data_IF_764100302951
#
_entry.id   IF_764100302951
#
_cell.length_a   1.000
_cell.length_b   1.000
_cell.length_c   1.000
_cell.angle_alpha   90.00
_cell.angle_beta   90.00
_cell.angle_gamma   90.00
#
_symmetry.space_group_name_H-M   'P 1'
#
loop_
_entity.id
_entity.type
_entity.pdbx_description
1 polymer ?
#
# COMPACT_ATOMS: atom_id res chain seq x y z
N UNK A 1 18.65 -2.76 1.92
CA UNK A 1 17.21 -2.63 1.26
C UNK A 1 16.06 -1.14 0.86
N UNK A 2 16.32 -0.10 0.26
CA UNK A 2 15.61 0.60 -0.03
C UNK A 2 14.51 0.75 0.05
N UNK A 3 13.68 0.93 0.38
CA UNK A 3 11.86 0.80 -0.22
C UNK A 3 11.80 1.83 -1.17
N UNK A 4 12.42 2.19 -2.17
CA UNK A 4 12.31 2.55 -3.47
C UNK A 4 11.39 1.62 -4.32
N UNK A 5 11.53 0.94 -4.32
CA UNK A 5 10.84 -0.12 -4.94
C UNK A 5 9.37 -0.71 -4.93
N UNK A 6 9.32 -0.67 -3.70
CA UNK A 6 7.87 -0.85 -2.71
C UNK A 6 7.00 0.68 -3.23
N UNK A 7 7.29 1.83 -3.07
CA UNK A 7 6.36 2.69 -3.80
C UNK A 7 6.79 3.13 -4.87
N UNK A 8 7.17 2.55 -5.68
CA UNK A 8 6.97 2.57 -7.55
C UNK A 8 5.26 1.69 -7.18
N UNK A 9 5.58 0.48 -7.02
CA UNK A 9 4.48 -0.58 -7.10
C UNK A 9 2.80 0.40 -6.17
N UNK A 10 3.48 0.91 -5.20
CA UNK A 10 1.98 1.63 -4.62
C UNK A 10 1.52 3.46 -5.77
N UNK A 11 2.89 3.65 -6.12
CA UNK A 11 2.35 4.68 -7.36
C UNK A 11 1.76 4.05 -8.50
N UNK A 12 2.05 2.99 -9.07
CA UNK A 12 1.46 2.70 -10.52
C UNK A 12 0.34 2.06 -10.32
N UNK A 13 -0.29 1.74 -8.86
CA UNK A 13 -1.43 1.62 -8.35
C UNK A 13 -2.44 2.40 -8.73
N UNK A 14 -2.18 3.53 -8.33
CA UNK A 14 -2.77 4.99 -8.67
C UNK A 14 -2.85 5.29 -10.60
N UNK A 15 -1.84 4.76 -10.93
CA UNK A 15 -2.02 4.83 -12.00
C UNK A 15 -3.26 3.74 -13.04
N UNK A 16 -2.80 2.60 -12.31
CA UNK A 16 -4.11 1.77 -12.80
C UNK A 16 -5.24 2.10 -13.00
N UNK A 17 -5.74 2.65 -11.38
CA UNK A 17 -7.34 2.84 -11.03
C UNK A 17 -7.76 4.39 -11.73
N UNK A 18 -6.57 5.38 -12.06
CA UNK A 18 -7.27 6.14 -12.66
C UNK A 18 -7.05 6.26 -14.48
N UNK A 19 -6.37 4.83 -14.83
CA UNK A 19 -6.64 4.54 -16.28
C UNK A 19 -7.98 3.62 -16.45
N UNK A 20 -8.61 2.76 -14.98
CA UNK A 20 -9.51 2.05 -15.50
C UNK A 20 -10.92 3.04 -15.50
N UNK A 21 -10.70 4.13 -14.94
CA UNK A 21 -12.27 4.98 -15.03
C UNK A 21 -12.15 5.50 -16.77
N UNK A 22 -10.96 5.30 -17.38
CA UNK A 22 -11.07 6.02 -18.39
C UNK A 22 -11.50 4.69 -19.50
N UNK A 23 -11.55 3.52 -19.06
CA UNK A 23 -11.18 2.34 -19.74
C UNK A 23 -13.21 1.65 -20.03
N UNK A 24 -13.06 0.53 -20.89
CA UNK A 24 -14.37 0.11 -21.35
C UNK A 24 -14.55 -1.07 -19.98
N UNK A 25 -15.60 -1.29 -20.43
CA UNK A 25 -16.32 -2.13 -19.08
C UNK A 25 -15.18 -3.97 -19.21
N UNK A 26 -14.81 -3.93 -20.51
CA UNK A 26 -13.84 -5.44 -20.47
C UNK A 26 -12.88 -4.82 -19.59
N UNK A 27 -12.06 -3.53 -19.69
CA UNK A 27 -10.70 -3.41 -19.16
C UNK A 27 -10.58 -3.34 -18.24
N UNK A 28 -12.26 -2.99 -17.12
CA UNK A 28 -12.14 -2.70 -15.70
C UNK A 28 -12.35 -4.29 -15.12
N UNK A 29 -12.47 -5.36 -15.89
CA UNK A 29 -12.56 -6.87 -14.72
C UNK A 29 -11.33 -7.10 -14.45
N UNK A 30 -9.96 -6.82 -15.28
CA UNK A 30 -8.72 -7.08 -15.24
C UNK A 30 -8.17 -6.18 -13.75
N UNK A 31 -8.90 -5.19 -12.89
CA UNK A 31 -8.28 -4.31 -12.10
C UNK A 31 -8.19 -4.76 -11.01
N UNK A 32 -9.05 -5.72 -10.21
CA UNK A 32 -8.96 -6.17 -9.23
C UNK A 32 -7.85 -7.67 -9.35
N UNK A 33 -6.74 -6.96 -8.51
CA UNK A 33 -5.99 -7.94 -8.42
C UNK A 33 -5.33 -9.07 -7.06
N UNK A 34 -4.83 -9.71 -7.36
CA UNK A 34 -4.93 -10.58 -6.14
C UNK A 34 -3.87 -9.41 -5.17
N UNK A 35 -3.12 -9.01 -5.23
CA UNK A 35 -2.20 -7.76 -4.40
C UNK A 35 -3.21 -6.69 -4.12
N UNK A 36 -4.67 -6.59 -4.45
CA UNK A 36 -5.64 -5.53 -3.74
C UNK A 36 -6.39 -6.43 -3.04
N UNK A 37 -6.86 -8.14 -3.18
CA UNK A 37 -7.19 -8.48 -2.32
C UNK A 37 -6.42 -8.97 -1.23
N UNK A 38 -4.95 -9.36 -1.18
CA UNK A 38 -4.09 -9.60 0.10
C UNK A 38 -2.99 -8.69 -0.40
N UNK A 39 -2.99 -7.81 0.64
CA UNK A 39 -1.56 -6.88 1.03
C UNK A 39 -0.78 -7.86 1.49
N UNK A 40 -0.67 -9.06 1.46
CA UNK A 40 0.89 -9.90 1.43
C UNK A 40 1.44 -10.05 0.50
N UNK A 41 0.72 -10.04 -0.69
CA UNK A 41 0.99 -10.39 -1.99
C UNK A 41 2.09 -9.63 -2.89
N UNK A 42 2.32 -8.37 -2.22
CA UNK A 42 2.73 -7.28 -2.70
C UNK A 42 4.37 -6.95 -2.54
N UNK A 43 5.33 -6.66 -2.76
CA UNK A 43 6.41 -6.65 -1.96
C UNK A 43 6.76 -6.05 -0.83
N UNK A 44 6.40 -5.29 -0.03
CA UNK A 44 6.29 -4.39 1.10
C UNK A 44 5.52 -5.65 1.98
N UNK A 45 4.26 -5.83 1.72
CA UNK A 45 3.52 -6.43 2.71
C UNK A 45 4.36 -8.09 3.02
N UNK A 46 5.19 -8.38 2.01
CA UNK A 46 5.93 -9.66 2.00
C UNK A 46 6.90 -9.60 2.91
N UNK A 47 7.67 -8.55 3.08
CA UNK A 47 8.95 -8.10 3.72
C UNK A 47 8.28 -8.14 5.02
N UNK A 48 7.15 -7.31 4.95
CA UNK A 48 6.62 -7.14 6.62
C UNK A 48 6.38 -8.20 7.11
N UNK A 49 5.75 -9.39 6.30
CA UNK A 49 5.40 -10.71 7.42
C UNK A 49 6.52 -11.57 7.31
N UNK A 50 7.75 -11.35 6.82
CA UNK A 50 8.76 -12.61 6.92
C UNK A 50 9.32 -11.89 7.54
N UNK A 51 10.50 -10.52 6.91
CA UNK A 51 11.39 -10.37 7.68
C UNK A 51 11.42 -9.09 8.67
N UNK A 52 10.33 -8.34 8.57
CA UNK A 52 9.71 -7.24 9.34
C UNK A 52 9.51 -7.97 11.43
N UNK A 53 9.45 -9.70 11.20
CA UNK A 53 8.76 -10.04 12.23
C UNK A 53 10.25 -9.50 13.36
N UNK A 54 11.26 -9.27 13.30
CA UNK A 54 12.11 -9.00 13.72
C UNK A 54 12.17 -7.71 14.51
N UNK A 55 11.12 -6.99 14.05
CA UNK A 55 10.92 -5.51 14.33
C UNK A 55 9.52 -5.36 14.78
N UNK A 56 9.21 -6.65 15.59
CA UNK A 56 7.74 -6.76 15.77
C UNK A 56 7.17 -5.38 16.86
N UNK A 57 8.79 -5.32 18.09
CA UNK A 57 8.07 -4.45 19.25
C UNK A 57 8.31 -3.04 18.58
N UNK A 58 8.83 -2.91 17.38
CA UNK A 58 8.94 -1.12 16.85
C UNK A 58 7.66 -1.15 16.97
N UNK A 59 7.17 0.52 17.39
CA UNK A 59 6.13 1.18 17.02
C UNK A 59 6.27 1.24 15.70
N UNK A 60 7.34 2.15 14.73
CA UNK A 60 6.89 2.44 13.47
C UNK A 60 6.88 1.07 12.35
N UNK A 61 7.19 0.13 12.69
CA UNK A 61 6.93 -1.39 12.26
C UNK A 61 5.16 -1.75 11.87
N UNK A 62 5.03 -0.89 13.57
CA UNK A 62 3.35 -1.26 13.44
C UNK A 62 2.59 -0.20 12.94
N UNK A 63 3.17 0.94 12.97
CA UNK A 63 2.34 2.04 11.82
C UNK A 63 2.69 2.03 10.22
N UNK A 64 3.38 1.32 9.73
CA UNK A 64 4.16 0.96 8.52
C UNK A 64 2.89 -0.29 8.21
N UNK A 65 2.70 -1.47 9.30
CA UNK A 65 1.91 -2.41 8.73
C UNK A 65 0.43 -1.55 8.88
N UNK A 66 -0.11 -0.69 9.53
CA UNK A 66 -1.32 0.39 9.44
C UNK A 66 -1.66 0.56 8.04
N UNK A 67 -0.73 1.82 8.13
CA UNK A 67 -0.27 2.46 6.52
C UNK A 67 -0.88 1.44 5.36
N UNK A 68 0.17 0.25 5.56
CA UNK A 68 0.25 -0.80 4.42
C UNK A 68 -1.33 -1.69 3.85
N UNK A 69 -1.67 -1.46 5.10
CA UNK A 69 -2.92 -1.96 5.27
C UNK A 69 -4.30 -0.95 5.12
N UNK A 70 -4.13 0.20 5.34
CA UNK A 70 -5.19 1.17 4.80
C UNK A 70 -4.89 1.50 3.22
N UNK A 71 -3.89 1.40 2.64
CA UNK A 71 -3.84 1.62 1.72
C UNK A 71 -4.34 0.65 0.83
N UNK A 72 -3.98 -0.11 0.62
CA UNK A 72 -4.53 -1.64 0.05
C UNK A 72 -5.99 -1.84 0.15
N UNK A 73 -6.73 -1.54 1.73
CA UNK A 73 -8.24 -1.52 1.72
C UNK A 73 -8.76 -0.24 0.72
N UNK A 74 -8.32 0.73 0.93
CA UNK A 74 -8.74 2.09 -0.08
C UNK A 74 -8.62 1.65 -1.48
N UNK A 75 -7.57 0.84 -2.06
CA UNK A 75 -7.02 0.79 -3.02
C UNK A 75 -8.12 -0.38 -4.02
N UNK A 76 -8.73 -1.33 -2.85
CA UNK A 76 -9.06 -2.43 -3.42
C UNK A 76 -10.81 -1.83 -3.69
N UNK A 77 -11.54 -1.25 -2.44
CA UNK A 77 -12.86 0.17 -2.62
C UNK A 77 -13.07 1.01 -3.28
N UNK A 78 -11.84 1.29 -4.42
CA UNK A 78 -11.92 2.09 -5.10
C UNK A 78 -11.97 1.06 -6.70
N UNK A 79 -10.62 0.36 -6.63
CA UNK A 79 -11.04 -0.90 -7.72
C UNK A 79 -12.12 -1.61 -8.00
N UNK A 80 -13.03 -1.79 -6.75
CA UNK A 80 -14.79 -2.40 -6.66
C UNK A 80 -15.58 -1.25 -7.39
N UNK A 81 -15.63 -0.45 -7.70
CA UNK A 81 -16.04 1.01 -7.45
C UNK A 81 -16.21 1.12 -9.06
N UNK A 82 -14.86 0.91 -9.61
CA UNK A 82 -14.84 1.31 -10.87
C UNK A 82 -15.49 -0.33 -11.44
N UNK A 83 -14.97 -1.20 -11.05
CA UNK A 83 -15.44 -2.99 -11.78
C UNK A 83 -16.44 -2.68 -11.71
N UNK A 84 -17.47 -2.39 -10.72
CA UNK A 84 -18.62 -2.14 -10.64
C UNK A 84 -19.65 -1.07 -11.50
N UNK A 85 -19.19 0.20 -12.37
CA UNK A 85 -19.36 1.04 -13.16
C UNK A 85 -19.59 2.30 -11.87
N UNK A 86 -19.40 2.27 -11.11
CA UNK A 86 -19.79 3.64 -9.82
C UNK A 86 -18.99 4.38 -9.85
N UNK A 87 -18.84 5.04 -11.73
CA UNK A 87 -17.72 6.02 -11.71
C UNK A 87 -17.91 7.48 -10.92
N UNK A 88 -18.88 7.62 -10.60
CA UNK A 88 -18.84 9.06 -9.76
C UNK A 88 -18.68 8.57 -8.67
N UNK A 89 -18.00 7.71 -7.98
CA UNK A 89 -17.59 7.53 -6.34
C UNK A 89 -16.24 7.21 -6.51
N UNK A 90 -16.23 6.23 -7.27
CA UNK A 90 -14.52 6.08 -7.26
C UNK A 90 -13.91 7.54 -7.75
N UNK A 91 -14.63 7.90 -8.51
CA UNK A 91 -13.86 9.71 -9.00
C UNK A 91 -13.37 10.74 -7.66
N UNK A 92 -14.35 10.46 -6.88
CA UNK A 92 -14.42 11.78 -5.83
C UNK A 92 -13.56 10.86 -4.65
N UNK A 93 -13.31 9.46 -4.70
CA UNK A 93 -12.09 8.74 -3.63
C UNK A 93 -10.47 8.96 -4.84
N UNK A 94 -10.45 9.13 -5.88
CA UNK A 94 -9.26 9.54 -6.37
C UNK A 94 -8.71 11.17 -6.85
N UNK A 95 -9.93 12.06 -6.42
CA UNK A 95 -9.72 13.20 -6.36
C UNK A 95 -8.24 13.74 -5.89
N UNK A 96 -7.74 15.08 -5.89
CA UNK A 96 -6.37 15.30 -5.00
C UNK A 96 -6.78 15.72 -3.91
N UNK A 97 -5.66 14.90 -2.83
CA UNK A 97 -6.01 15.13 -1.39
C UNK A 97 -7.04 14.14 -1.06
N UNK A 98 -7.92 13.64 -1.71
CA UNK A 98 -8.81 12.76 -1.40
C UNK A 98 -8.20 10.91 -0.89
N UNK A 99 -9.09 10.19 -0.35
CA UNK A 99 -8.68 8.97 0.43
C UNK A 99 -7.55 8.33 -0.58
N UNK A 100 -7.46 8.16 -1.75
CA UNK A 100 -6.41 7.52 -2.27
C UNK A 100 -5.34 8.31 -1.85
N UNK A 101 -5.16 9.51 -2.09
CA UNK A 101 -3.54 10.12 -2.63
C UNK A 101 -3.45 10.28 -0.46
N UNK A 102 -4.28 10.23 0.29
CA UNK A 102 -4.13 10.58 1.74
C UNK A 102 -3.52 8.99 2.35
N UNK A 103 -4.05 8.02 1.58
CA UNK A 103 -3.28 6.78 1.72
C UNK A 103 -1.82 6.52 1.47
N UNK A 104 -1.76 6.96 0.51
CA UNK A 104 -0.58 6.73 -0.60
C UNK A 104 0.43 7.99 0.40
N UNK A 105 0.30 8.97 0.87
CA UNK A 105 1.09 10.31 2.01
C UNK A 105 1.40 8.84 2.92
N UNK A 106 0.09 8.71 3.80
CA UNK A 106 0.58 8.10 4.84
C UNK A 106 1.22 7.00 4.62
N UNK A 107 1.41 6.02 4.07
CA UNK A 107 2.24 4.93 3.61
C UNK A 107 3.83 5.80 3.04
N UNK A 108 3.72 6.74 2.52
CA UNK A 108 5.00 6.82 2.39
C UNK A 108 6.04 7.46 3.09
N UNK A 109 5.26 8.41 4.19
CA UNK A 109 6.00 8.72 4.86
C UNK A 109 6.36 7.22 6.45
N UNK A 110 5.33 6.66 6.45
CA UNK A 110 5.40 5.42 7.79
C UNK A 110 6.57 4.68 7.03
N UNK A 111 6.55 4.07 5.39
CA UNK A 111 7.84 3.97 5.10
C UNK A 111 9.56 4.49 5.35
N UNK A 112 9.70 6.20 5.14
CA UNK A 112 10.06 6.97 5.73
C UNK A 112 10.69 6.93 7.18
N UNK A 113 9.75 7.24 7.80
CA UNK A 113 9.98 6.33 9.59
C UNK A 113 10.48 5.84 9.63
N UNK A 114 10.33 4.29 9.61
CA UNK A 114 10.89 3.01 9.31
C UNK A 114 11.90 3.05 8.68
N UNK A 115 12.22 3.56 7.56
CA UNK A 115 13.81 3.61 7.42
C UNK A 115 14.46 4.17 7.57
N UNK A 116 14.50 5.55 8.17
CA UNK A 116 14.70 6.11 9.57
C UNK A 116 15.58 5.76 10.61
N UNK A 117 14.52 4.62 11.08
CA UNK A 117 14.56 3.72 12.25
C UNK A 117 15.76 2.46 12.31
N UNK A 118 15.81 2.18 10.65
CA UNK A 118 16.75 1.04 10.24
C UNK A 118 18.34 1.58 10.28
N UNK A 119 17.87 2.89 9.70
CA UNK A 119 19.40 3.52 9.32
C UNK A 119 20.08 4.32 10.98
N UNK A 120 18.56 5.14 12.01
CA UNK A 120 19.26 5.46 13.27
C UNK A 120 19.49 4.90 14.45
N UNK A 121 19.13 3.32 14.28
CA UNK A 121 19.16 2.35 15.75
C UNK A 121 18.86 1.36 16.06
N UNK A 122 19.84 0.45 16.44
CA UNK A 122 19.61 -1.12 17.38
C UNK A 122 18.79 -2.45 16.41
N UNK A 123 19.49 -3.11 16.34
CA UNK A 123 19.17 -4.15 16.14
C UNK A 123 18.53 -4.87 17.65
N UNK A 124 17.58 -5.60 16.40
CA UNK A 124 16.41 -6.08 17.66
C UNK A 124 17.47 -7.63 18.92
N UNK A 125 17.19 -7.55 19.59
CA UNK A 125 17.83 -8.16 21.20
C UNK A 125 17.69 -9.22 19.63
N UNK A 126 19.09 -10.02 20.22
CA UNK A 126 19.41 -11.54 19.58
C UNK A 126 18.94 -12.42 20.29
N UNK A 127 18.27 -13.52 20.44
CA UNK A 127 17.70 -14.61 20.76
C UNK A 127 19.17 -15.19 21.40
N UNK A 128 19.18 -15.25 22.63
CA UNK A 128 20.33 -15.80 23.89
C UNK A 128 19.93 -17.01 23.37
N UNK A 129 20.96 -17.77 22.65
CA UNK A 129 20.62 -19.16 22.21
C UNK A 129 21.27 -19.89 24.06
#
# INVERSE_FOLDING_TARGET
MPFDNTLEEHRLTGVALRNGMLGGMHERVGLVTSAFANERCCALGRWIHEDGVRWEDAPELQQLKLAHASFHTIALVIAISITQGRLAEAAVMLEPDALFENAARMLAHAVSRFENRLVTGAAPHGRIH
#
